data_IF_076474162054
#
_entry.id   IF_076474162054
#
_cell.length_a   1.000
_cell.length_b   1.000
_cell.length_c   1.000
_cell.angle_alpha   90.00
_cell.angle_beta   90.00
_cell.angle_gamma   90.00
#
_symmetry.space_group_name_H-M   'P 1'
#
loop_
_entity.id
_entity.type
_entity.pdbx_description
1 polymer ?
#
# COMPACT_ATOMS: atom_id res chain seq x y z
N UNK A 1 -13.03 -10.06 8.53
CA UNK A 1 -12.03 -9.77 7.26
C UNK A 1 -11.78 -10.92 7.28
N UNK A 2 -12.10 -11.45 5.65
CA UNK A 2 -11.87 -12.64 5.19
C UNK A 2 -10.75 -12.39 4.24
N UNK A 3 -9.16 -13.65 4.39
CA UNK A 3 -8.31 -13.38 3.56
C UNK A 3 -8.65 -13.83 2.11
N UNK A 4 -9.70 -14.27 1.70
CA UNK A 4 -9.88 -15.26 0.72
C UNK A 4 -10.21 -13.89 -0.45
N UNK A 5 -11.15 -13.09 0.17
CA UNK A 5 -11.66 -12.18 -0.27
C UNK A 5 -10.67 -10.89 -1.24
N UNK A 6 -11.05 -10.34 -2.03
CA UNK A 6 -10.50 -8.56 -2.56
C UNK A 6 -11.09 -8.16 -2.32
N UNK A 7 -10.10 -6.56 -1.53
CA UNK A 7 -11.22 -5.51 -1.17
C UNK A 7 -11.19 -4.85 -1.77
N UNK A 8 -11.44 -3.88 -2.59
CA UNK A 8 -12.14 -2.72 -2.97
C UNK A 8 -10.87 -1.43 -2.04
N UNK A 9 -9.95 -0.85 -2.44
CA UNK A 9 -9.35 0.11 -1.65
C UNK A 9 -10.20 1.58 -2.46
N UNK A 10 -10.27 2.50 -1.39
CA UNK A 10 -10.59 3.61 -2.28
C UNK A 10 -9.93 5.04 -1.40
N UNK A 11 -8.94 4.63 -0.60
CA UNK A 11 -7.91 5.21 0.06
C UNK A 11 -6.97 5.14 0.72
N UNK A 12 -5.72 5.94 1.44
CA UNK A 12 -5.04 4.87 2.33
C UNK A 12 -5.12 5.36 3.51
N UNK A 13 -5.73 5.81 4.01
CA UNK A 13 -5.96 6.44 5.29
C UNK A 13 -5.45 5.27 6.21
N UNK A 14 -5.15 5.68 7.86
CA UNK A 14 -4.09 4.78 8.59
C UNK A 14 -5.07 3.59 8.91
N UNK A 15 -5.88 3.80 8.80
CA UNK A 15 -7.48 2.51 9.12
C UNK A 15 -7.07 1.22 8.02
N UNK A 16 -7.68 1.66 6.71
CA UNK A 16 -7.09 0.79 5.15
C UNK A 16 -5.87 0.44 4.84
N UNK A 17 -4.55 0.95 5.62
CA UNK A 17 -3.28 0.15 5.47
C UNK A 17 -4.00 -0.86 6.90
N UNK A 18 -4.02 -0.23 7.83
CA UNK A 18 -3.58 -1.68 9.04
C UNK A 18 -4.73 -2.55 8.58
N UNK A 19 -6.17 -2.18 7.94
CA UNK A 19 -6.82 -3.37 7.59
C UNK A 19 -6.01 -4.40 6.16
N UNK A 20 -5.31 -2.94 5.07
CA UNK A 20 -4.66 -4.30 4.47
C UNK A 20 -3.29 -5.04 4.88
N UNK A 21 -2.86 -4.42 6.29
CA UNK A 21 -1.98 -5.19 7.05
C UNK A 21 -2.72 -6.51 7.84
N UNK A 22 -3.11 -6.55 8.17
CA UNK A 22 -4.25 -7.93 8.54
C UNK A 22 -4.47 -8.67 8.00
N UNK A 23 -4.75 -8.34 6.41
CA UNK A 23 -4.82 -9.62 5.48
C UNK A 23 -3.61 -9.90 4.63
N UNK A 24 -2.51 -9.10 4.64
CA UNK A 24 -1.14 -9.64 4.29
C UNK A 24 -0.80 -10.75 5.23
N UNK A 25 -0.96 -10.47 6.64
CA UNK A 25 -0.24 -11.05 7.92
C UNK A 25 -0.88 -12.24 8.30
N UNK A 26 -2.19 -12.60 7.09
CA UNK A 26 -3.03 -14.22 6.76
C UNK A 26 -2.47 -14.49 5.73
N UNK A 27 -2.16 -13.81 4.77
CA UNK A 27 -1.80 -14.48 3.51
C UNK A 27 -0.89 -15.42 3.61
N UNK A 28 -0.94 -16.81 2.79
CA UNK A 28 -0.51 -18.12 3.09
C UNK A 28 -0.50 -18.94 1.65
N UNK A 29 -1.31 -18.18 0.54
CA UNK A 29 -1.81 -19.31 -0.30
C UNK A 29 -1.28 -17.96 -1.53
N UNK A 30 -0.76 -18.67 -2.59
CA UNK A 30 -0.46 -18.23 -3.84
C UNK A 30 -1.78 -17.28 -4.34
N UNK A 31 -2.64 -17.34 -4.68
CA UNK A 31 -4.05 -16.57 -4.52
C UNK A 31 -4.55 -15.27 -3.51
N UNK A 32 -4.01 -15.68 -2.27
CA UNK A 32 -3.87 -14.82 -1.20
C UNK A 32 -3.09 -13.86 -2.02
N UNK A 33 -1.44 -14.13 -2.33
CA UNK A 33 -0.45 -13.00 -3.18
C UNK A 33 -1.13 -12.01 -4.05
N UNK A 34 -1.70 -13.16 -5.31
CA UNK A 34 -2.43 -12.04 -6.03
C UNK A 34 -3.28 -10.90 -5.48
N UNK A 35 -4.24 -11.18 -5.13
CA UNK A 35 -5.26 -10.42 -3.96
C UNK A 35 -4.24 -9.35 -3.46
N UNK A 36 -3.66 -9.55 -3.07
CA UNK A 36 -2.76 -8.73 -1.93
C UNK A 36 -2.05 -7.34 -2.94
N UNK A 37 -1.29 -8.07 -4.09
CA UNK A 37 -0.87 -7.30 -4.82
C UNK A 37 -1.62 -6.44 -5.49
N UNK A 38 -3.31 -6.78 -5.92
CA UNK A 38 -3.93 -6.32 -6.03
C UNK A 38 -4.48 -5.00 -5.54
N UNK A 39 -4.76 -5.13 -4.04
CA UNK A 39 -4.56 -4.35 -3.39
C UNK A 39 -4.02 -3.10 -3.07
N UNK A 40 -2.55 -3.53 -3.23
CA UNK A 40 -1.39 -3.02 -3.37
C UNK A 40 -1.01 -1.88 -4.50
N UNK A 41 -1.15 -2.74 -5.52
CA UNK A 41 -1.20 -1.74 -6.60
C UNK A 41 -2.43 -0.63 -6.96
N UNK A 42 -3.49 -0.52 -6.52
CA UNK A 42 -4.61 0.42 -5.93
C UNK A 42 -4.35 1.24 -5.14
N UNK A 43 -4.19 1.21 -3.85
CA UNK A 43 -2.79 2.17 -3.07
C UNK A 43 -2.23 3.23 -4.05
N UNK A 44 -0.86 2.03 -4.72
CA UNK A 44 -0.05 2.82 -5.56
C UNK A 44 -0.87 3.74 -6.63
N UNK A 45 -1.41 3.17 -7.33
CA UNK A 45 -2.75 4.38 -8.34
C UNK A 45 -3.50 5.49 -7.41
N UNK A 46 -3.56 5.30 -6.44
CA UNK A 46 -4.35 6.58 -5.57
C UNK A 46 -3.45 7.87 -5.52
N UNK A 47 -2.25 6.93 -5.14
CA UNK A 47 -0.78 8.18 -4.25
C UNK A 47 -0.12 8.64 -5.76
N UNK A 48 -0.28 7.84 -7.21
CA UNK A 48 0.58 8.23 -8.31
C UNK A 48 -0.30 9.23 -8.29
N UNK A 49 -2.08 9.56 -8.45
CA UNK A 49 -2.77 10.60 -8.86
C UNK A 49 -2.22 11.87 -8.20
N UNK A 50 -2.25 11.41 -6.19
CA UNK A 50 -2.40 12.47 -5.57
C UNK A 50 -0.74 12.92 -5.46
N UNK A 51 0.44 12.30 -6.28
CA UNK A 51 1.25 13.01 -6.24
C UNK A 51 1.41 13.99 -7.63
N UNK A 52 0.73 14.04 -8.51
CA UNK A 52 0.31 14.13 -10.00
C UNK A 52 -0.74 15.73 -9.58
N UNK A 53 -1.64 15.63 -9.11
CA UNK A 53 -2.51 16.53 -8.51
C UNK A 53 -1.72 17.83 -7.51
N UNK A 54 -1.13 17.04 -6.86
CA UNK A 54 -0.23 18.23 -5.47
C UNK A 54 1.30 18.72 -6.34
N UNK A 55 1.41 18.29 -7.45
CA UNK A 55 2.53 19.01 -8.20
C UNK A 55 1.89 20.20 -8.83
N UNK A 56 0.65 19.84 -9.33
CA UNK A 56 -0.36 20.69 -10.52
C UNK A 56 -0.58 21.84 -9.60
N UNK A 57 -1.02 21.65 -8.23
CA UNK A 57 -1.62 22.80 -7.40
C UNK A 57 -0.43 23.51 -6.73
N UNK A 58 0.45 23.13 -6.97
CA UNK A 58 1.63 23.83 -6.24
C UNK A 58 1.57 23.93 -4.97
N UNK A 59 1.74 22.19 -4.41
CA UNK A 59 1.66 22.22 -2.83
C UNK A 59 3.08 22.29 -2.30
N UNK A 60 3.06 21.81 -1.04
CA UNK A 60 4.23 22.28 -0.70
C UNK A 60 5.09 21.19 -0.78
N UNK A 61 6.60 21.25 -0.84
CA UNK A 61 7.87 20.37 -1.49
C UNK A 61 7.42 19.03 -0.82
N UNK A 62 7.13 19.62 1.27
CA UNK A 62 7.15 18.65 2.05
C UNK A 62 6.04 17.37 1.89
N UNK A 63 4.63 17.96 1.71
CA UNK A 63 3.91 16.99 0.98
C UNK A 63 4.32 15.71 -0.04
N UNK A 64 4.52 16.83 -0.89
CA UNK A 64 5.10 15.83 -2.21
C UNK A 64 6.25 15.07 -1.90
N UNK A 65 6.99 14.91 -0.88
CA UNK A 65 8.19 14.41 -0.16
C UNK A 65 7.27 13.26 0.28
N UNK A 66 6.70 13.98 1.21
CA UNK A 66 5.74 12.81 2.01
C UNK A 66 4.60 11.76 1.03
N UNK A 67 4.21 12.24 0.29
CA UNK A 67 3.40 11.29 -0.91
C UNK A 67 4.40 10.26 -1.70
N UNK A 68 5.46 11.08 -1.80
CA UNK A 68 6.46 9.77 -2.97
C UNK A 68 7.14 9.11 -1.87
N UNK A 69 7.32 9.13 -0.67
CA UNK A 69 8.07 8.14 0.50
C UNK A 69 6.80 7.67 0.89
N UNK A 70 5.85 7.53 0.68
CA UNK A 70 4.76 6.57 1.43
C UNK A 70 4.14 5.75 -0.39
N UNK A 71 4.56 6.58 -1.34
CA UNK A 71 4.20 5.74 -2.94
C UNK A 71 5.40 4.60 -2.72
N UNK A 72 6.63 4.85 -2.33
CA UNK A 72 7.91 3.65 -2.42
C UNK A 72 7.49 2.81 -0.96
N UNK A 73 6.96 2.89 -0.42
CA UNK A 73 6.88 2.08 0.82
C UNK A 73 6.18 0.86 0.33
N UNK A 74 4.80 1.80 -0.34
CA UNK A 74 3.89 0.90 -1.36
C UNK A 74 4.62 -0.37 -2.44
N UNK A 75 5.31 0.37 -2.73
CA UNK A 75 6.19 -0.50 -3.79
C UNK A 75 6.77 -1.58 -3.49
N UNK A 76 7.40 -1.24 -2.44
CA UNK A 76 8.61 -2.02 -2.03
C UNK A 76 7.69 -3.28 -1.30
N UNK A 77 5.81 -2.89 -0.57
CA UNK A 77 5.52 -3.93 -0.26
C UNK A 77 4.72 -5.04 -1.21
N UNK A 78 4.35 -3.90 -1.95
CA UNK A 78 3.66 -5.01 -3.46
C UNK A 78 4.60 -5.93 -4.02
N UNK A 79 6.51 -5.81 -4.81
CA UNK A 79 7.29 -6.52 -4.76
C UNK A 79 7.76 -7.63 -3.61
N UNK A 80 7.29 -7.51 -2.06
CA UNK A 80 7.88 -8.17 -1.08
C UNK A 80 6.64 -9.58 -1.57
N UNK A 81 5.57 -9.28 -1.68
CA UNK A 81 4.10 -10.17 -2.16
C UNK A 81 4.75 -10.85 -3.24
N UNK A 82 4.60 -10.01 -4.51
CA UNK A 82 4.75 -10.23 -6.03
C UNK A 82 5.74 -11.15 -6.07
N UNK A 83 7.14 -10.87 -5.39
CA UNK A 83 8.45 -11.94 -6.32
C UNK A 83 8.67 -12.97 -5.21
N UNK A 84 8.27 -12.75 -3.91
CA UNK A 84 9.12 -13.34 -3.04
C UNK A 84 8.22 -14.25 -1.81
N UNK A 85 6.56 -13.27 -2.09
CA UNK A 85 5.74 -13.63 -0.81
C UNK A 85 5.89 -13.63 0.29
N UNK A 86 7.09 -13.02 0.93
CA UNK A 86 6.95 -12.18 1.74
C UNK A 86 6.09 -11.38 2.34
N UNK A 87 5.33 -12.03 2.96
CA UNK A 87 4.48 -11.03 3.72
C UNK A 87 4.97 -10.26 5.27
N UNK A 88 6.38 -11.12 5.87
CA UNK A 88 6.75 -10.34 6.91
C UNK A 88 7.71 -8.98 6.59
N UNK A 89 8.00 -8.95 5.66
CA UNK A 89 8.74 -7.30 5.33
C UNK A 89 7.63 -6.54 4.53
N UNK A 90 6.51 -7.29 3.69
CA UNK A 90 5.82 -6.60 3.44
C UNK A 90 4.94 -5.59 4.32
N UNK A 91 4.61 -6.07 5.57
CA UNK A 91 3.93 -5.64 6.92
C UNK A 91 4.58 -4.24 7.49
N UNK A 92 5.98 -5.28 7.24
CA UNK A 92 6.71 -3.82 7.94
C UNK A 92 6.96 -2.84 7.03
N UNK A 93 6.90 -2.81 5.80
CA UNK A 93 7.11 -1.55 5.19
C UNK A 93 5.60 -0.91 5.10
N UNK A 94 4.11 -1.83 5.48
CA UNK A 94 2.74 -1.21 5.76
C UNK A 94 3.41 -0.17 6.70
N UNK A 95 3.75 -1.20 7.85
CA UNK A 95 4.01 -0.16 9.08
C UNK A 95 4.35 0.93 9.41
N UNK A 96 5.45 1.19 8.55
CA UNK A 96 6.19 2.75 8.55
C UNK A 96 5.25 3.18 7.33
N UNK A 97 4.43 2.90 6.53
CA UNK A 97 3.58 3.83 5.14
C UNK A 97 2.49 4.48 6.49
N UNK A 98 1.96 3.68 7.08
CA UNK A 98 1.03 4.28 8.46
C UNK A 98 1.50 5.18 9.08
N UNK A 99 2.50 5.37 9.41
CA UNK A 99 3.54 6.31 10.15
C UNK A 99 3.44 7.98 9.56
N UNK A 100 3.57 7.90 8.22
CA UNK A 100 3.03 8.89 7.54
C UNK A 100 1.87 9.51 6.74
N UNK A 101 1.05 8.98 7.47
CA UNK A 101 -0.68 9.36 6.82
C UNK A 101 -1.22 10.20 8.35
#
# INVERSE_FOLDING_TARGET
MNVDDIHSIEDYSPQTLRELIGRVEKSSTFEHMIYRESELDEVWRLLDNDIVAAARQGSNVREVQNLAALRNLIVEAHDFIGNDSNTEDARDRLLKAVELV
#
